data_IF_631875392531
#
_entry.id   IF_631875392531
#
_cell.length_a   1.000
_cell.length_b   1.000
_cell.length_c   1.000
_cell.angle_alpha   90.00
_cell.angle_beta   90.00
_cell.angle_gamma   90.00
#
_symmetry.space_group_name_H-M   'P 1'
#
loop_
_entity.id
_entity.type
_entity.pdbx_description
1 polymer ?
#
# COMPACT_ATOMS: atom_id res chain seq x y z
N UNK A 1 -13.64 -47.41 -3.51
CA UNK A 1 -13.68 -46.29 -2.29
C UNK A 1 -14.64 -45.39 -2.59
N UNK A 2 -15.60 -44.95 -1.77
CA UNK A 2 -16.83 -44.50 -2.18
C UNK A 2 -15.84 -42.94 -1.88
N UNK A 3 -15.33 -42.10 -2.87
CA UNK A 3 -15.23 -40.71 -2.14
C UNK A 3 -16.24 -39.88 -1.91
N UNK A 4 -16.15 -39.48 -0.48
CA UNK A 4 -17.20 -38.91 0.52
C UNK A 4 -16.73 -37.46 0.03
N UNK A 5 -17.82 -36.79 -0.61
CA UNK A 5 -18.33 -35.49 -0.62
C UNK A 5 -17.89 -34.39 0.61
N UNK A 6 -17.18 -33.31 0.95
CA UNK A 6 -17.80 -32.58 2.37
C UNK A 6 -18.77 -31.93 2.33
N UNK A 7 -19.03 -32.42 3.53
CA UNK A 7 -20.53 -31.48 4.04
C UNK A 7 -20.45 -29.87 4.38
N UNK A 8 -21.40 -29.22 5.12
CA UNK A 8 -21.17 -27.93 4.49
C UNK A 8 -20.33 -27.36 5.69
N UNK A 9 -20.52 -28.01 6.73
CA UNK A 9 -19.19 -27.90 8.08
C UNK A 9 -17.98 -27.85 7.33
N UNK A 10 -17.18 -28.62 6.12
CA UNK A 10 -16.69 -28.99 6.24
C UNK A 10 -16.21 -27.28 4.96
N UNK A 11 -16.87 -27.40 4.10
CA UNK A 11 -16.86 -26.34 3.49
C UNK A 11 -16.27 -24.97 4.03
N UNK A 12 -17.50 -24.82 4.74
CA UNK A 12 -17.77 -23.11 5.32
C UNK A 12 -15.61 -23.13 6.50
N UNK A 13 -15.54 -24.43 7.00
CA UNK A 13 -14.37 -24.72 7.62
C UNK A 13 -12.82 -24.25 6.63
N UNK A 14 -13.31 -24.88 5.54
CA UNK A 14 -12.11 -24.94 4.19
C UNK A 14 -12.20 -23.33 3.56
N UNK A 15 -13.12 -22.39 3.80
CA UNK A 15 -13.54 -21.06 3.62
C UNK A 15 -12.88 -20.15 4.54
N UNK A 16 -13.29 -20.68 5.70
CA UNK A 16 -11.82 -19.45 6.70
C UNK A 16 -11.19 -19.97 6.85
N UNK A 17 -10.40 -20.77 6.18
CA UNK A 17 -8.88 -20.76 6.04
C UNK A 17 -8.44 -20.15 4.70
N UNK A 18 -9.07 -20.47 3.69
CA UNK A 18 -8.73 -19.95 2.27
C UNK A 18 -8.78 -18.01 2.97
N UNK A 19 -8.01 -17.58 1.86
CA UNK A 19 -7.79 -16.47 1.98
C UNK A 19 -9.01 -15.43 1.43
N UNK A 20 -9.88 -16.23 0.70
CA UNK A 20 -11.29 -15.48 -0.07
C UNK A 20 -12.27 -14.74 1.28
N UNK A 21 -12.47 -15.18 1.96
CA UNK A 21 -13.59 -14.39 3.29
C UNK A 21 -12.62 -13.00 3.71
N UNK A 22 -11.38 -12.90 3.82
CA UNK A 22 -11.05 -11.66 4.68
C UNK A 22 -10.86 -10.84 3.01
N UNK A 23 -10.32 -11.06 1.77
CA UNK A 23 -10.21 -10.62 0.19
C UNK A 23 -11.98 -9.76 0.71
N UNK A 24 -12.99 -10.27 0.88
CA UNK A 24 -14.62 -10.16 0.66
C UNK A 24 -14.58 -8.88 1.70
N UNK A 25 -14.11 -9.01 3.00
CA UNK A 25 -14.44 -8.00 4.21
C UNK A 25 -13.92 -6.96 4.11
N UNK A 26 -11.96 -7.06 3.31
CA UNK A 26 -11.88 -5.99 2.92
C UNK A 26 -12.39 -5.36 1.60
N UNK A 27 -12.46 -5.60 0.81
CA UNK A 27 -13.89 -5.28 0.01
C UNK A 27 -14.74 -4.19 0.60
N UNK A 28 -15.53 -4.96 1.42
CA UNK A 28 -16.41 -4.19 2.07
C UNK A 28 -15.95 -3.71 2.86
N UNK A 29 -15.19 -3.28 3.31
CA UNK A 29 -14.82 -2.39 4.45
C UNK A 29 -14.36 -1.09 3.70
N UNK A 30 -13.81 -0.79 2.22
CA UNK A 30 -13.24 -0.36 1.11
C UNK A 30 -14.37 0.20 0.40
N UNK A 31 -15.90 -0.16 -0.19
CA UNK A 31 -16.90 0.31 -0.20
C UNK A 31 -17.83 0.76 0.63
N UNK A 32 -17.41 0.43 1.87
CA UNK A 32 -17.83 1.23 3.07
C UNK A 32 -17.34 2.56 3.26
N UNK A 33 -16.37 3.07 2.56
CA UNK A 33 -15.48 4.45 2.25
C UNK A 33 -15.89 5.20 0.75
N UNK A 34 -16.93 4.08 0.21
CA UNK A 34 -17.03 4.82 -1.25
C UNK A 34 -15.87 4.71 -1.94
N UNK A 35 -15.41 3.79 -2.21
CA UNK A 35 -14.15 3.07 -3.07
C UNK A 35 -14.99 2.36 -4.07
N UNK A 36 -14.82 2.23 -5.38
CA UNK A 36 -15.36 1.13 -6.52
C UNK A 36 -14.28 0.43 -6.27
N UNK A 37 -14.63 -1.03 -5.71
CA UNK A 37 -14.18 -2.08 -5.58
C UNK A 37 -13.79 -3.60 -6.48
N UNK A 38 -12.86 -3.93 -7.18
CA UNK A 38 -12.99 -4.89 -7.53
C UNK A 38 -12.18 -6.11 -6.79
N UNK A 39 -12.22 -7.36 -6.80
CA UNK A 39 -11.25 -8.24 -6.21
C UNK A 39 -11.21 -9.35 -7.51
N UNK A 40 -10.04 -10.17 -6.51
CA UNK A 40 -9.57 -11.25 -7.88
C UNK A 40 -9.07 -10.57 -9.28
N UNK A 41 -8.76 -9.46 -9.38
CA UNK A 41 -8.12 -9.05 -10.96
C UNK A 41 -7.44 -9.73 -11.10
N UNK A 42 -7.05 -10.31 -12.30
CA UNK A 42 -5.85 -10.61 -13.16
C UNK A 42 -5.60 -10.08 -14.17
N UNK A 43 -4.09 -10.17 -13.87
CA UNK A 43 -2.78 -9.45 -14.67
C UNK A 43 -2.14 -9.95 -15.16
N UNK A 44 -1.44 -9.45 -16.71
CA UNK A 44 0.34 -10.01 -16.85
C UNK A 44 1.10 -9.19 -16.47
N UNK A 45 1.77 -9.98 -15.87
CA UNK A 45 3.15 -9.52 -15.44
C UNK A 45 3.93 -8.96 -16.87
N UNK A 46 4.67 -8.04 -16.82
CA UNK A 46 5.24 -7.41 -18.02
C UNK A 46 6.45 -8.00 -17.77
N UNK A 47 7.60 -8.76 -17.05
CA UNK A 47 8.16 -9.13 -16.72
C UNK A 47 8.74 -10.30 -17.25
N UNK A 48 7.52 -11.72 -16.47
CA UNK A 48 7.76 -12.68 -16.57
C UNK A 48 6.73 -13.43 -17.24
N UNK A 49 5.57 -12.44 -18.25
CA UNK A 49 4.42 -13.00 -19.30
C UNK A 49 3.38 -13.71 -18.81
N UNK A 50 3.43 -13.59 -17.18
CA UNK A 50 2.85 -14.83 -16.33
C UNK A 50 1.33 -14.05 -15.96
N UNK A 51 0.22 -15.19 -15.69
CA UNK A 51 -0.85 -14.46 -15.17
C UNK A 51 -0.66 -13.93 -13.59
N UNK A 52 -1.05 -12.93 -13.55
CA UNK A 52 -0.61 -12.88 -11.78
C UNK A 52 -1.96 -12.35 -11.44
N UNK A 53 -2.52 -12.18 -9.99
CA UNK A 53 -3.68 -11.81 -9.66
C UNK A 53 -3.77 -10.57 -8.68
N UNK A 54 -4.48 -10.04 -8.39
CA UNK A 54 -4.78 -8.60 -7.43
C UNK A 54 -5.71 -9.03 -6.33
N UNK A 55 -5.66 -9.28 -5.29
CA UNK A 55 -6.82 -9.75 -4.35
C UNK A 55 -7.65 -8.26 -4.26
N UNK A 56 -7.73 -7.23 -4.04
CA UNK A 56 -8.30 -6.25 -4.00
C UNK A 56 -7.51 -4.86 -4.39
N UNK A 57 -8.76 -4.46 -5.64
CA UNK A 57 -8.71 -3.04 -5.97
C UNK A 57 -9.46 -2.59 -5.86
N UNK A 58 -9.27 -0.75 -5.32
CA UNK A 58 -10.01 0.25 -5.24
C UNK A 58 -9.40 1.17 -5.43
N UNK A 59 -11.10 2.29 -6.38
CA UNK A 59 -10.16 3.45 -6.41
C UNK A 59 -11.61 4.36 -6.01
N UNK A 60 -11.02 5.73 -5.84
CA UNK A 60 -12.04 6.62 -5.32
C UNK A 60 -11.35 7.53 -6.14
N UNK A 61 -12.60 8.68 -7.12
CA UNK A 61 -12.56 10.22 -7.17
C UNK A 61 -12.74 10.75 -5.61
N UNK A 62 -11.60 11.49 -5.60
CA UNK A 62 -11.38 12.27 -4.28
C UNK A 62 -11.44 13.96 -4.38
N UNK A 63 -11.03 14.40 -5.67
CA UNK A 63 -11.54 15.87 -6.18
C UNK A 63 -11.49 15.47 -7.47
N UNK A 64 -11.96 17.03 -7.99
CA UNK A 64 -12.64 17.39 -9.65
C UNK A 64 -13.10 18.87 -9.89
N UNK A 65 -12.64 18.98 -11.04
CA UNK A 65 -12.38 20.58 -10.91
C UNK A 65 -12.98 20.11 -12.84
N UNK A 66 -14.61 20.68 -13.06
CA UNK A 66 -14.95 20.68 -14.39
C UNK A 66 -14.25 21.47 -15.41
N UNK A 67 -14.22 23.08 -15.19
CA UNK A 67 -13.52 23.98 -16.10
C UNK A 67 -12.26 23.68 -16.53
N UNK A 68 -11.28 23.37 -15.05
CA UNK A 68 -10.15 23.30 -15.58
C UNK A 68 -9.59 21.45 -16.15
N UNK A 69 -11.06 20.63 -16.72
CA UNK A 69 -11.25 19.45 -17.21
C UNK A 69 -10.20 18.16 -16.10
N UNK A 70 -9.85 18.64 -14.82
CA UNK A 70 -9.62 17.89 -14.26
C UNK A 70 -9.44 17.03 -12.85
N UNK A 71 -9.32 15.88 -12.44
CA UNK A 71 -9.31 14.98 -11.25
C UNK A 71 -8.72 14.28 -10.55
N UNK A 72 -8.75 14.04 -9.64
CA UNK A 72 -7.58 13.11 -8.57
C UNK A 72 -8.65 12.42 -7.77
N UNK A 73 -8.03 10.91 -7.69
CA UNK A 73 -7.93 9.74 -7.66
C UNK A 73 -7.03 9.07 -6.53
N UNK A 74 -7.38 8.45 -5.84
CA UNK A 74 -7.25 7.35 -4.60
C UNK A 74 -7.16 5.87 -5.33
N UNK A 75 -6.03 5.07 -5.75
CA UNK A 75 -6.35 3.96 -6.04
C UNK A 75 -5.38 3.33 -4.77
N UNK A 76 -5.97 1.94 -4.43
CA UNK A 76 -5.30 1.05 -3.51
C UNK A 76 -5.34 -0.10 -4.16
N UNK A 77 -4.46 -1.24 -4.10
CA UNK A 77 -3.80 -2.29 -4.56
C UNK A 77 -3.57 -3.11 -3.10
N UNK A 78 -4.54 -4.06 -2.98
CA UNK A 78 -4.16 -4.83 -1.65
C UNK A 78 -4.15 -6.35 -1.99
N UNK A 79 -2.97 -7.01 -1.01
CA UNK A 79 -2.78 -8.11 -1.24
C UNK A 79 -3.25 -8.88 0.39
N UNK A 80 -4.41 -9.78 0.09
CA UNK A 80 -5.07 -10.30 1.88
C UNK A 80 -4.37 -11.35 2.12
N UNK A 81 -2.70 -11.21 3.05
CA UNK A 81 -2.62 -12.90 3.53
C UNK A 81 -3.33 -12.79 4.90
N UNK A 82 -4.46 -14.01 5.10
CA UNK A 82 -4.95 -14.49 6.17
C UNK A 82 -3.90 -15.20 6.76
N UNK A 83 -3.03 -14.96 7.75
CA UNK A 83 -1.65 -15.46 8.95
C UNK A 83 -2.54 -15.57 9.78
N UNK A 84 -2.27 -16.82 11.02
CA UNK A 84 -3.29 -17.32 12.33
C UNK A 84 -1.61 -17.08 13.27
N UNK A 85 -0.37 -16.52 12.71
CA UNK A 85 0.41 -16.18 13.48
C UNK A 85 0.73 -14.89 13.49
N UNK A 86 1.26 -14.24 14.78
CA UNK A 86 0.76 -12.73 15.00
C UNK A 86 2.04 -12.27 14.35
N UNK A 87 2.44 -11.18 13.61
CA UNK A 87 3.12 -10.34 13.32
C UNK A 87 3.76 -9.69 14.53
N UNK A 88 4.81 -9.32 14.70
CA UNK A 88 5.49 -8.94 15.64
C UNK A 88 6.22 -7.48 15.11
N UNK A 89 6.67 -6.00 15.38
CA UNK A 89 7.58 -5.26 14.84
C UNK A 89 7.92 -4.80 15.73
N UNK A 90 9.09 -4.72 15.95
CA UNK A 90 10.49 -4.14 16.55
C UNK A 90 10.97 -2.77 16.67
N UNK A 91 10.21 -1.78 17.37
CA UNK A 91 10.58 -0.65 16.93
C UNK A 91 11.59 0.50 17.99
N UNK A 92 11.76 1.52 17.22
CA UNK A 92 12.56 2.42 18.09
C UNK A 92 12.54 3.92 18.20
N UNK A 93 12.92 4.77 18.94
CA UNK A 93 12.75 5.89 18.57
C UNK A 93 13.70 6.32 17.65
N UNK A 94 12.73 7.52 16.68
CA UNK A 94 13.44 8.30 15.62
C UNK A 94 14.41 9.17 16.21
N UNK A 95 15.13 9.19 15.31
CA UNK A 95 16.26 10.02 14.97
C UNK A 95 16.19 11.41 14.35
N UNK A 96 17.22 12.61 14.32
CA UNK A 96 17.07 13.72 13.66
C UNK A 96 17.11 13.07 12.21
N UNK A 97 17.73 12.01 11.78
CA UNK A 97 18.51 11.97 10.10
C UNK A 97 16.64 10.97 10.00
N UNK A 98 16.12 10.47 10.64
CA UNK A 98 14.90 9.75 10.14
C UNK A 98 13.06 10.82 9.92
N UNK A 99 13.79 12.03 10.02
CA UNK A 99 13.03 12.71 9.74
C UNK A 99 13.34 13.77 8.81
N UNK A 100 14.10 13.89 8.39
CA UNK A 100 15.43 14.32 7.31
C UNK A 100 14.76 13.93 6.05
N UNK A 101 14.57 12.50 5.81
CA UNK A 101 14.35 12.13 4.30
C UNK A 101 13.02 11.67 4.43
N UNK A 102 12.31 12.13 3.20
CA UNK A 102 11.08 11.63 2.55
C UNK A 102 11.16 9.64 3.00
N UNK A 103 9.70 8.83 2.67
CA UNK A 103 9.51 7.66 2.43
C UNK A 103 9.98 7.99 0.94
N UNK A 104 10.73 6.28 0.68
CA UNK A 104 10.99 6.46 -0.75
C UNK A 104 10.28 5.53 -1.98
N UNK A 105 9.32 5.14 -1.43
CA UNK A 105 7.95 4.79 -1.89
C UNK A 105 7.11 5.52 -2.34
N UNK A 106 7.11 6.80 -1.54
CA UNK A 106 6.22 8.02 -2.21
C UNK A 106 6.81 8.63 -3.21
N UNK A 107 6.26 8.35 -5.00
CA UNK A 107 6.63 8.96 -6.04
C UNK A 107 6.00 10.02 -6.22
N UNK A 108 6.60 11.13 -6.72
CA UNK A 108 5.69 12.70 -7.10
C UNK A 108 6.12 12.98 -8.21
N UNK A 109 5.03 13.40 -9.05
CA UNK A 109 5.54 13.77 -10.52
C UNK A 109 6.55 14.74 -10.45
N UNK A 110 6.34 15.81 -9.36
CA UNK A 110 8.09 16.55 -9.47
C UNK A 110 8.38 16.33 -8.08
N UNK A 111 9.48 15.87 -8.52
CA UNK A 111 10.50 15.71 -7.25
C UNK A 111 10.71 16.56 -6.41
N UNK A 112 11.09 18.14 -7.02
CA UNK A 112 11.25 18.70 -6.25
C UNK A 112 10.34 20.67 -6.62
N UNK A 113 10.79 21.41 -5.54
CA UNK A 113 9.96 22.02 -5.97
C UNK A 113 10.95 23.82 -5.20
N UNK A 114 11.02 24.60 -6.26
CA UNK A 114 12.35 25.67 -6.25
C UNK A 114 11.58 26.98 -4.98
N UNK A 115 12.17 27.27 -3.56
CA UNK A 115 11.56 27.66 -2.52
C UNK A 115 12.28 28.90 -2.74
N UNK A 116 12.11 29.78 -3.07
CA UNK A 116 12.79 31.84 -3.34
C UNK A 116 12.47 32.42 -1.69
N UNK A 117 13.48 32.66 -1.30
CA UNK A 117 13.59 33.44 0.22
C UNK A 117 14.39 34.98 -0.34
N UNK A 118 13.38 36.20 -0.22
CA UNK A 118 14.24 37.37 -0.66
C UNK A 118 14.78 37.47 0.68
N UNK A 119 16.13 37.79 0.63
CA UNK A 119 17.34 38.31 1.86
C UNK A 119 17.33 40.04 1.21
N UNK A 120 16.43 40.48 2.26
CA UNK A 120 16.30 42.03 2.20
C UNK A 120 18.19 42.84 2.12
N UNK A 121 19.20 41.81 1.80
CA UNK A 121 20.32 42.28 2.12
C UNK A 121 21.39 41.52 1.25
N UNK A 122 21.18 40.71 0.64
CA UNK A 122 22.42 40.10 -0.23
C UNK A 122 21.91 38.99 -1.72
N UNK A 123 20.37 39.45 -2.08
CA UNK A 123 19.91 39.15 -3.17
C UNK A 123 18.99 37.94 -2.73
N UNK A 124 18.26 37.13 -4.01
CA UNK A 124 17.38 36.26 -3.49
C UNK A 124 18.17 34.73 -3.41
N UNK A 125 17.68 33.68 -2.42
CA UNK A 125 18.48 32.88 -2.05
C UNK A 125 17.22 31.97 -2.55
N UNK A 126 18.07 30.66 -3.49
CA UNK A 126 17.06 29.65 -4.52
C UNK A 126 17.24 28.59 -3.29
N UNK A 127 16.41 27.76 -2.82
CA UNK A 127 16.75 26.33 -2.08
C UNK A 127 16.01 25.39 -3.20
N UNK A 128 16.36 23.98 -3.49
CA UNK A 128 15.51 23.18 -3.38
C UNK A 128 14.99 22.42 -2.48
N UNK A 129 13.23 22.28 -2.45
CA UNK A 129 12.75 21.41 -1.54
C UNK A 129 12.43 20.28 -2.22
N UNK A 130 12.43 19.03 -1.06
CA UNK A 130 11.50 17.29 -1.53
C UNK A 130 10.17 18.13 -1.84
N UNK A 131 9.17 17.15 -2.78
CA UNK A 131 7.76 17.40 -3.36
C UNK A 131 6.96 16.38 -1.49
N UNK A 132 7.95 15.88 -0.76
CA UNK A 132 7.32 15.40 0.19
C UNK A 132 7.16 16.56 1.06
N UNK A 133 7.62 17.21 1.79
CA UNK A 133 8.29 18.58 2.78
C UNK A 133 7.24 19.95 2.12
N UNK A 134 7.38 19.60 0.89
CA UNK A 134 7.02 21.55 -0.09
C UNK A 134 5.27 20.99 -0.24
N UNK A 135 4.57 20.32 0.02
CA UNK A 135 3.69 19.44 -0.12
C UNK A 135 2.92 19.37 1.40
N UNK A 136 3.27 19.29 2.40
CA UNK A 136 3.09 19.21 3.51
C UNK A 136 3.04 18.02 4.35
N UNK A 137 3.45 16.66 3.20
CA UNK A 137 2.88 15.45 3.68
C UNK A 137 3.65 15.20 4.92
N UNK A 138 4.98 15.96 5.51
CA UNK A 138 5.74 15.59 7.03
C UNK A 138 4.98 16.13 7.92
N UNK A 139 3.16 16.54 7.57
CA UNK A 139 2.30 16.61 8.48
C UNK A 139 1.56 15.91 8.96
N UNK A 140 1.02 15.26 7.92
CA UNK A 140 -0.26 14.35 8.03
C UNK A 140 0.36 12.95 8.13
N UNK A 141 1.56 12.47 7.22
CA UNK A 141 2.19 11.16 6.87
C UNK A 141 2.61 10.43 8.49
N UNK A 142 1.45 9.30 8.69
CA UNK A 142 1.95 8.34 9.99
C UNK A 142 3.31 8.10 10.44
N UNK A 143 4.30 7.72 9.20
CA UNK A 143 5.85 7.60 9.52
C UNK A 143 6.17 9.04 10.26
N UNK A 144 5.75 10.31 10.03
CA UNK A 144 6.42 11.22 10.53
C UNK A 144 6.04 11.62 11.91
N UNK A 145 4.44 11.26 12.13
CA UNK A 145 3.49 11.87 13.40
C UNK A 145 3.90 11.11 14.67
N UNK A 146 4.34 9.46 14.07
CA UNK A 146 5.13 9.09 15.65
C UNK A 146 6.33 8.99 15.77
N UNK A 147 6.78 9.30 17.28
CA UNK A 147 7.86 9.13 17.22
C UNK A 147 8.65 7.83 17.41
N UNK A 148 8.07 6.85 17.15
CA UNK A 148 8.45 5.12 17.26
C UNK A 148 8.60 4.87 15.71
N UNK A 149 9.46 4.21 15.31
CA UNK A 149 9.40 3.68 13.68
C UNK A 149 9.82 2.51 13.83
N UNK A 150 8.99 1.37 13.19
CA UNK A 150 9.65 -0.16 13.18
C UNK A 150 10.54 0.02 12.36
N UNK A 151 11.74 -0.94 12.76
CA UNK A 151 13.03 -1.05 12.03
C UNK A 151 12.79 -2.62 11.81
N UNK A 152 12.41 -3.74 12.38
CA UNK A 152 12.18 -4.92 12.01
C UNK A 152 10.71 -5.57 12.43
N UNK A 153 10.79 -6.93 11.90
CA UNK A 153 9.27 -7.36 11.84
C UNK A 153 9.53 -8.58 11.77
N UNK A 154 8.84 -9.59 12.76
CA UNK A 154 9.23 -11.02 12.25
C UNK A 154 7.27 -11.42 12.97
N UNK A 155 7.11 -13.19 12.19
CA UNK A 155 6.31 -13.68 12.56
C UNK A 155 6.22 -14.40 13.68
N UNK A 156 4.94 -14.81 14.72
CA UNK A 156 5.83 -15.85 15.79
C UNK A 156 5.12 -17.06 15.60
N UNK A 157 5.94 -18.33 15.36
CA UNK A 157 5.47 -19.13 14.65
C UNK A 157 5.47 -20.15 16.12
N UNK A 158 4.75 -20.90 16.55
CA UNK A 158 4.56 -22.31 17.35
C UNK A 158 5.37 -23.32 16.83
N UNK A 159 6.36 -24.03 17.73
CA UNK A 159 7.15 -25.07 17.69
C UNK A 159 7.22 -26.15 18.28
N UNK A 160 6.42 -26.93 18.24
CA UNK A 160 5.80 -27.87 19.79
C UNK A 160 5.04 -27.23 20.76
N UNK A 161 5.63 -26.94 21.67
CA UNK A 161 5.34 -26.31 22.93
C UNK A 161 6.14 -24.95 23.25
N UNK A 162 6.90 -24.54 22.59
CA UNK A 162 8.14 -23.28 22.61
C UNK A 162 6.93 -22.56 20.99
N UNK A 163 7.67 -21.08 21.25
CA UNK A 163 7.16 -20.42 20.88
C UNK A 163 8.40 -19.94 19.65
N UNK A 164 8.69 -18.74 18.77
CA UNK A 164 10.09 -18.89 18.26
C UNK A 164 9.67 -17.34 16.89
N UNK A 165 10.36 -16.87 17.26
CA UNK A 165 10.35 -15.85 16.05
C UNK A 165 10.94 -16.21 14.61
N UNK A 166 10.34 -15.93 13.32
CA UNK A 166 10.37 -16.28 12.57
C UNK A 166 10.68 -15.10 11.51
N UNK A 167 11.81 -15.02 10.64
CA UNK A 167 11.97 -13.92 9.60
C UNK A 167 12.30 -14.57 8.42
N UNK A 168 12.40 -15.70 7.57
CA UNK A 168 12.64 -16.96 6.99
C UNK A 168 11.11 -16.48 5.41
N UNK A 169 11.26 -15.84 4.69
CA UNK A 169 10.34 -15.59 3.89
C UNK A 169 8.85 -14.38 3.93
N UNK A 170 9.30 -14.10 4.99
CA UNK A 170 8.69 -12.87 5.10
C UNK A 170 8.31 -12.03 3.84
N UNK A 171 9.81 -11.37 3.52
CA UNK A 171 9.50 -10.35 2.65
C UNK A 171 8.89 -10.33 1.53
N UNK A 172 9.48 -11.80 1.16
CA UNK A 172 8.71 -12.42 -0.48
C UNK A 172 7.19 -12.79 -0.23
N UNK A 173 7.07 -13.26 1.11
CA UNK A 173 5.23 -13.12 1.16
C UNK A 173 4.44 -12.11 1.68
N UNK A 174 4.94 -10.87 2.06
CA UNK A 174 4.29 -9.33 2.29
C UNK A 174 4.64 -8.55 1.52
N UNK A 175 6.09 -8.64 0.62
CA UNK A 175 5.72 -7.34 -0.09
C UNK A 175 6.27 -7.82 -1.76
N UNK A 176 4.88 -8.02 -2.27
CA UNK A 176 5.28 -8.36 -3.86
C UNK A 176 5.35 -6.87 -4.25
N UNK A 177 6.17 -6.95 -5.14
CA UNK A 177 6.46 -5.26 -6.25
C UNK A 177 5.52 -5.47 -6.97
N UNK A 178 4.32 -4.70 -6.30
CA UNK A 178 3.49 -4.04 -7.17
C UNK A 178 3.82 -2.92 -7.89
N UNK A 179 5.29 -3.48 -9.12
CA UNK A 179 5.68 -2.33 -10.16
C UNK A 179 4.31 -1.71 -11.06
N UNK A 180 4.61 -0.44 -11.68
CA UNK A 180 4.37 0.04 -12.89
C UNK A 180 1.95 -0.43 -13.20
N UNK A 181 1.23 0.04 -12.29
CA UNK A 181 -0.09 0.36 -12.99
C UNK A 181 0.36 1.90 -13.99
N UNK A 182 0.91 1.59 -14.78
CA UNK A 182 1.13 2.56 -16.66
C UNK A 182 0.26 3.03 -16.61
N UNK A 183 0.18 4.94 -16.54
CA UNK A 183 -0.86 5.75 -16.64
C UNK A 183 -1.41 5.43 -17.83
N UNK A 184 -2.87 5.15 -17.47
CA UNK A 184 -3.91 4.93 -18.44
C UNK A 184 -4.00 6.69 -19.05
N UNK A 185 -3.35 6.14 -20.44
CA UNK A 185 -3.70 7.53 -21.36
C UNK A 185 -5.01 7.08 -21.21
N UNK A 186 -6.10 7.73 -20.77
CA UNK A 186 -7.46 7.84 -21.16
C UNK A 186 -7.62 8.57 -22.70
N UNK A 187 -7.50 7.87 -23.54
CA UNK A 187 -7.51 8.65 -24.84
C UNK A 187 -8.89 9.24 -24.98
N UNK A 188 -8.83 10.72 -25.28
CA UNK A 188 -10.31 11.37 -25.60
C UNK A 188 -10.57 10.06 -26.92
N UNK A 189 -12.35 9.88 -26.75
CA UNK A 189 -12.76 9.76 -27.67
C UNK A 189 -13.92 10.31 -27.64
N UNK A 190 -13.66 11.07 -28.95
CA UNK A 190 -14.34 12.27 -29.37
C UNK A 190 -15.93 11.76 -29.62
N UNK A 191 -17.07 12.36 -28.77
CA UNK A 191 -18.37 12.03 -29.11
C UNK A 191 -19.30 12.97 -29.03
#
# INVERSE_FOLDING_TARGET
MKKESPNSEDIINALKRSGYLMEQEVATQLEALNFHVRTNMAFEDSEEGKSREIDVRAIKRVAHNEKKKLSAFVEIIAECKNSTNPFVFIGRPKNQTDNQYPPQELVFPIANYEARKDTSEYGVTVRSKDAFFHLGFDKVHPDYMSEIKAVQFCRIDRKGSSWHANHGGLYNSIFYPIYFLSPRTTGCQDG
#
